data_IF_914981883676
#
_entry.id   IF_914981883676
#
_cell.length_a   1.000
_cell.length_b   1.000
_cell.length_c   1.000
_cell.angle_alpha   90.00
_cell.angle_beta   90.00
_cell.angle_gamma   90.00
#
_symmetry.space_group_name_H-M   'P 1'
#
loop_
_entity.id
_entity.type
_entity.pdbx_description
1 polymer ?
#
# COMPACT_ATOMS: atom_id res chain seq x y z
N UNK A 1 -33.77 -31.11 -5.40
CA UNK A 1 -32.52 -30.08 -4.33
C UNK A 1 -30.89 -30.12 -5.24
N UNK A 2 -30.92 -29.77 -6.12
CA UNK A 2 -29.96 -29.76 -6.62
C UNK A 2 -28.89 -28.21 -5.77
N UNK A 3 -28.12 -28.75 -4.69
CA UNK A 3 -27.57 -27.96 -3.96
C UNK A 3 -26.50 -26.92 -4.75
N UNK A 4 -26.87 -25.42 -4.54
CA UNK A 4 -26.54 -24.66 -4.90
C UNK A 4 -25.15 -24.88 -3.96
N UNK A 5 -24.11 -25.39 -4.71
CA UNK A 5 -22.57 -25.47 -4.27
C UNK A 5 -22.45 -23.83 -4.37
N UNK A 6 -22.61 -22.96 -3.50
CA UNK A 6 -21.76 -21.63 -3.12
C UNK A 6 -20.71 -22.27 -2.53
N UNK A 7 -19.49 -22.25 -3.19
CA UNK A 7 -18.40 -22.50 -3.33
C UNK A 7 -18.30 -20.72 -3.03
N UNK A 8 -18.38 -20.63 -1.85
CA UNK A 8 -18.20 -19.09 -1.09
C UNK A 8 -16.38 -18.68 -1.89
N UNK A 9 -16.33 -18.49 -3.13
CA UNK A 9 -15.07 -17.74 -3.58
C UNK A 9 -14.63 -16.84 -2.76
N UNK A 10 -13.38 -17.00 -1.77
CA UNK A 10 -13.14 -15.89 -0.40
C UNK A 10 -12.09 -15.18 -2.25
N UNK A 11 -12.59 -13.68 -2.10
CA UNK A 11 -11.73 -12.36 -2.39
C UNK A 11 -10.35 -12.73 -2.05
N UNK A 12 -9.75 -12.02 -3.22
CA UNK A 12 -7.97 -12.01 -3.05
C UNK A 12 -7.76 -10.95 -1.48
N UNK A 13 -8.66 -10.27 -1.43
CA UNK A 13 -8.54 -9.11 -0.13
C UNK A 13 -9.24 -10.16 1.25
N UNK A 14 -10.11 -11.09 0.69
CA UNK A 14 -10.10 -11.90 2.28
C UNK A 14 -8.92 -13.01 2.47
N UNK A 15 -8.48 -13.25 1.33
CA UNK A 15 -7.12 -13.85 1.21
C UNK A 15 -5.63 -13.53 1.53
N UNK A 16 -4.92 -12.27 1.46
CA UNK A 16 -4.05 -11.70 1.35
C UNK A 16 -3.99 -10.70 2.17
N UNK A 17 -3.47 -10.76 3.22
CA UNK A 17 -3.40 -9.52 4.39
C UNK A 17 -1.89 -8.73 4.06
N UNK A 18 -2.24 -7.47 2.94
CA UNK A 18 -0.74 -6.83 2.38
C UNK A 18 0.02 -6.32 3.88
N UNK A 19 1.11 -6.85 3.92
CA UNK A 19 1.72 -6.13 5.20
C UNK A 19 2.47 -5.28 4.62
N UNK A 20 3.09 -3.99 5.65
CA UNK A 20 4.29 -3.38 5.01
C UNK A 20 5.18 -3.13 6.64
N UNK A 21 6.28 -3.53 6.01
CA UNK A 21 7.63 -4.09 7.21
C UNK A 21 8.12 -3.01 7.56
N UNK A 22 8.51 -1.69 6.89
CA UNK A 22 9.36 -0.47 6.92
C UNK A 22 7.83 0.64 6.03
N UNK A 23 8.09 2.09 7.23
CA UNK A 23 7.73 3.10 6.74
C UNK A 23 8.70 4.10 5.42
N UNK A 24 7.83 4.52 4.44
CA UNK A 24 8.69 5.50 3.79
C UNK A 24 8.46 6.79 4.24
N UNK A 25 10.16 7.32 4.39
CA UNK A 25 10.07 8.72 5.22
C UNK A 25 10.07 10.00 3.95
N UNK A 26 8.93 10.52 4.17
CA UNK A 26 8.29 11.80 3.95
C UNK A 26 8.54 13.40 4.16
N UNK A 27 8.44 13.98 3.55
CA UNK A 27 8.67 15.57 4.17
C UNK A 27 7.47 16.40 4.81
N UNK A 28 6.02 15.74 3.99
CA UNK A 28 5.03 15.81 4.68
C UNK A 28 3.89 14.80 4.57
N UNK A 29 3.40 13.58 5.76
CA UNK A 29 2.87 12.76 5.75
C UNK A 29 1.16 13.18 5.32
N UNK A 30 1.27 14.11 5.12
CA UNK A 30 -0.64 14.60 4.36
C UNK A 30 -0.64 15.46 3.49
N UNK A 31 0.74 15.30 2.34
CA UNK A 31 0.81 15.93 1.09
C UNK A 31 1.89 15.42 0.62
N UNK A 32 2.02 13.70 0.42
CA UNK A 32 3.07 13.14 -0.71
C UNK A 32 3.29 14.14 -2.09
N UNK A 33 5.00 13.92 -2.32
CA UNK A 33 4.76 14.12 -3.39
C UNK A 33 4.50 13.17 -4.45
N UNK A 34 4.70 13.10 -5.85
CA UNK A 34 4.69 11.86 -6.81
C UNK A 34 5.98 11.04 -6.48
N UNK A 35 7.06 11.53 -6.26
CA UNK A 35 8.31 10.54 -5.46
C UNK A 35 8.47 9.54 -4.71
N UNK A 36 7.13 10.23 -3.44
CA UNK A 36 7.34 9.55 -2.60
C UNK A 36 6.19 8.72 -2.33
N UNK A 37 5.11 9.04 -3.05
CA UNK A 37 3.88 8.09 -3.62
C UNK A 37 4.27 6.77 -4.17
N UNK A 38 5.76 7.04 -5.11
CA UNK A 38 5.87 5.89 -6.04
C UNK A 38 6.85 5.05 -5.08
N UNK A 39 7.49 5.62 -4.04
CA UNK A 39 8.83 5.07 -3.17
C UNK A 39 7.34 4.45 -2.21
N UNK A 40 6.14 4.90 -1.66
CA UNK A 40 5.29 4.30 -0.79
C UNK A 40 4.78 2.38 -1.80
N UNK A 41 4.38 2.85 -3.07
CA UNK A 41 3.90 2.13 -4.18
C UNK A 41 4.94 0.49 -4.19
N UNK A 42 5.99 0.81 -4.58
CA UNK A 42 7.00 0.13 -4.69
C UNK A 42 8.00 -0.70 -3.25
N UNK A 43 7.56 0.17 -2.06
CA UNK A 43 8.05 -0.67 -1.04
C UNK A 43 6.76 -1.76 -0.57
N UNK A 44 5.42 -1.33 -0.67
CA UNK A 44 4.30 -2.51 -0.75
C UNK A 44 4.19 -3.44 -1.81
N UNK A 45 4.97 -3.35 -2.92
CA UNK A 45 4.89 -4.53 -3.77
C UNK A 45 6.45 -5.44 -3.17
N UNK A 46 7.11 -4.83 -3.01
CA UNK A 46 8.42 -5.33 -2.87
C UNK A 46 8.50 -6.22 -1.37
N UNK A 47 7.73 -5.80 -0.36
CA UNK A 47 7.53 -6.62 0.77
C UNK A 47 6.18 -7.76 0.70
N UNK A 48 5.15 -7.48 -0.74
CA UNK A 48 3.95 -8.51 -0.92
C UNK A 48 4.52 -8.75 -2.08
N UNK A 49 5.30 -9.98 -2.56
CA UNK A 49 5.58 -10.16 -3.39
C UNK A 49 4.72 -11.55 -4.07
N UNK A 50 3.78 -12.36 -3.11
CA UNK A 50 2.87 -12.63 -3.82
C UNK A 50 1.34 -11.96 -4.02
N UNK A 51 1.43 -10.39 -4.39
CA UNK A 51 0.59 -9.96 -5.04
C UNK A 51 0.09 -10.39 -6.61
N UNK A 52 -0.59 -10.21 -6.76
CA UNK A 52 -1.18 -10.65 -8.52
C UNK A 52 -0.45 -9.76 -9.18
N UNK A 53 0.46 -9.59 -10.43
CA UNK A 53 0.92 -9.10 -11.46
C UNK A 53 -0.15 -7.82 -11.89
N UNK A 54 -1.62 -8.04 -11.99
CA UNK A 54 -2.35 -6.78 -12.36
C UNK A 54 -3.12 -6.63 -10.83
N UNK A 55 -2.25 -6.44 -9.98
CA UNK A 55 -3.03 -5.53 -8.70
C UNK A 55 -2.36 -4.09 -9.03
N UNK A 56 -3.47 -3.26 -8.87
CA UNK A 56 -3.56 -1.54 -9.29
C UNK A 56 -3.04 -1.08 -7.47
N UNK A 57 -2.44 -0.40 -7.43
CA UNK A 57 -2.37 0.13 -5.91
C UNK A 57 -1.91 1.90 -6.03
N UNK A 58 -2.79 2.64 -5.52
CA UNK A 58 -2.51 3.74 -5.54
C UNK A 58 -2.91 4.74 -4.17
N UNK A 59 -1.73 5.35 -4.38
CA UNK A 59 -1.70 5.87 -2.92
C UNK A 59 -1.68 7.50 -3.10
N UNK A 60 -2.84 7.89 -2.07
CA UNK A 60 -3.06 9.08 -1.81
C UNK A 60 -2.39 10.13 -1.51
N UNK A 61 -2.74 11.60 -1.50
CA UNK A 61 -2.01 12.57 -0.79
C UNK A 61 -1.18 12.24 0.10
N UNK A 62 -2.56 11.58 0.74
CA UNK A 62 -2.20 11.17 2.62
C UNK A 62 -1.13 9.89 3.03
N UNK A 63 -0.98 9.51 1.90
CA UNK A 63 -0.32 8.02 2.11
C UNK A 63 -1.53 7.14 2.40
N UNK A 64 -2.63 7.51 2.18
CA UNK A 64 -3.59 6.18 2.25
C UNK A 64 -3.47 5.49 0.99
N UNK A 65 -3.62 4.48 1.38
CA UNK A 65 -3.32 3.39 -0.26
C UNK A 65 -4.59 2.29 -0.78
N UNK A 66 -5.06 2.55 -1.57
CA UNK A 66 -5.99 1.42 -2.18
C UNK A 66 -5.37 0.42 -3.12
N UNK A 67 -5.58 -0.72 -2.60
CA UNK A 67 -5.26 -1.83 -2.96
C UNK A 67 -6.37 -2.38 -4.05
N UNK A 68 -6.20 -2.55 -5.55
CA UNK A 68 -7.84 -3.01 -6.47
C UNK A 68 -6.90 -4.27 -6.89
N UNK A 69 -7.48 -5.54 -6.66
CA UNK A 69 -6.80 -6.90 -6.85
C UNK A 69 -7.87 -7.19 -8.52
N UNK A 70 -7.11 -8.25 -9.04
CA UNK A 70 -7.87 -8.35 -10.69
C UNK A 70 -9.17 -9.23 -10.23
N UNK A 71 -9.49 -9.20 -9.16
CA UNK A 71 -10.51 -9.48 -9.17
C UNK A 71 -12.21 -8.59 -8.17
N UNK A 72 -11.53 -7.66 -8.57
CA UNK A 72 -12.20 -6.45 -8.02
C UNK A 72 -12.44 -6.08 -6.88
N UNK A 73 -12.21 -6.77 -5.81
CA UNK A 73 -11.56 -6.41 -4.43
C UNK A 73 -10.66 -5.77 -3.97
N UNK A 74 -11.10 -5.15 -2.98
CA UNK A 74 -10.08 -3.89 -2.26
C UNK A 74 -10.06 -3.97 -1.05
N UNK A 75 -8.52 -3.70 -1.14
CA UNK A 75 -7.77 -3.14 0.32
C UNK A 75 -7.92 -1.65 0.56
N UNK A 76 -7.59 -1.81 1.66
CA UNK A 76 -6.99 -0.25 2.00
C UNK A 76 -6.34 0.05 2.96
N UNK A 77 -4.66 0.53 3.27
CA UNK A 77 -3.92 0.83 3.74
C UNK A 77 -4.00 2.01 4.62
N UNK A 78 -4.00 2.28 6.00
CA UNK A 78 -4.03 3.46 6.01
C UNK A 78 -2.46 4.50 6.00
N UNK A 79 -2.49 5.58 5.91
CA UNK A 79 -0.90 6.62 5.53
C UNK A 79 -0.17 5.90 6.75
N UNK A 80 -0.73 6.47 7.88
CA UNK A 80 0.10 6.52 9.15
C UNK A 80 1.07 4.47 9.39
N UNK A 81 0.44 3.68 8.72
CA UNK A 81 1.23 2.35 8.69
C UNK A 81 1.88 2.40 7.63
N UNK A 82 2.27 3.30 6.64
CA UNK A 82 3.16 3.45 5.74
C UNK A 82 3.85 4.06 5.46
N UNK A 83 3.64 5.68 6.11
CA UNK A 83 4.60 6.57 5.92
C UNK A 83 4.97 7.46 6.96
N UNK A 84 5.99 7.86 7.62
CA UNK A 84 6.14 8.91 8.58
C UNK A 84 7.34 9.67 8.58
N UNK A 85 6.67 11.14 9.08
CA UNK A 85 7.58 11.97 8.18
C UNK A 85 9.03 12.17 8.94
N UNK A 86 9.80 12.45 8.25
CA UNK A 86 11.49 12.74 8.46
C UNK A 86 11.51 13.57 9.52
N UNK A 87 12.68 12.83 10.58
CA UNK A 87 12.67 14.18 11.63
C UNK A 87 13.61 15.08 10.95
N UNK A 88 13.41 16.43 11.82
CA UNK A 88 13.97 17.65 11.29
C UNK A 88 15.79 17.57 11.19
N UNK A 89 16.37 16.38 11.36
CA UNK A 89 17.59 16.35 11.31
C UNK A 89 17.58 15.58 9.87
N UNK A 90 16.99 14.36 9.67
CA UNK A 90 16.69 14.00 8.30
C UNK A 90 16.63 15.06 7.22
N UNK A 91 15.63 16.32 7.47
CA UNK A 91 15.63 17.10 6.74
C UNK A 91 16.84 18.15 6.07
N UNK A 92 17.55 18.06 7.26
CA UNK A 92 18.65 18.54 7.40
C UNK A 92 20.39 17.78 7.20
N UNK A 93 19.86 16.90 6.16
CA UNK A 93 20.73 16.49 5.49
C UNK A 93 21.49 17.28 4.00
N UNK A 94 22.54 18.18 4.68
CA UNK A 94 22.88 19.12 3.49
C UNK A 94 23.43 17.99 2.67
N UNK A 95 23.62 18.00 1.60
CA UNK A 95 24.88 16.65 0.70
C UNK A 95 26.51 17.69 0.94
N UNK A 96 26.62 16.35 2.07
CA UNK A 96 28.43 16.89 2.70
C UNK A 96 29.03 16.66 1.56
#
# INVERSE_FOLDING_TARGET
>A
ITGDKLVEEKTSAEKLDPTVKAKTKVDDPTKLTDDEKKEVEDNIRDNNPGLPEETKIEVGDNGDTTITYPDKSVDTITGDKLVEEKTSAEKLDPTV
#
